data_IF_114126441030
#
_entry.id   IF_114126441030
#
_cell.length_a   1.000
_cell.length_b   1.000
_cell.length_c   1.000
_cell.angle_alpha   90.00
_cell.angle_beta   90.00
_cell.angle_gamma   90.00
#
_symmetry.space_group_name_H-M   'P 1'
#
loop_
_entity.id
_entity.type
_entity.pdbx_description
1 polymer ?
#
# COMPACT_ATOMS: atom_id res chain seq x y z
N UNK A 1 -6.04 8.00 16.24
CA UNK A 1 -7.09 8.12 16.99
C UNK A 1 -8.15 7.62 16.44
N UNK A 2 -9.13 8.79 15.30
CA UNK A 2 -9.85 8.07 15.06
C UNK A 2 -10.06 6.71 14.36
N UNK A 3 -9.26 6.41 13.53
CA UNK A 3 -9.63 4.97 13.12
C UNK A 3 -9.41 3.97 14.58
N UNK A 4 -9.24 3.92 15.70
CA UNK A 4 -9.45 3.27 17.00
C UNK A 4 -11.24 3.83 17.50
N UNK A 5 -11.13 4.52 17.45
CA UNK A 5 -12.72 5.43 18.17
C UNK A 5 -13.72 4.81 16.72
N UNK A 6 -13.36 4.81 15.44
CA UNK A 6 -13.92 3.60 14.65
C UNK A 6 -14.42 2.74 14.42
N UNK A 7 -13.40 1.92 15.14
CA UNK A 7 -13.49 0.33 15.52
C UNK A 7 -14.20 0.66 16.99
N UNK A 8 -13.98 0.78 17.74
CA UNK A 8 -15.29 1.10 18.74
C UNK A 8 -16.89 1.12 18.37
N UNK A 9 -16.99 1.93 17.52
CA UNK A 9 -18.38 2.17 16.69
C UNK A 9 -18.56 1.15 15.74
N UNK A 10 -18.15 0.53 15.48
CA UNK A 10 -17.92 -1.03 14.33
C UNK A 10 -18.42 -2.00 15.40
N UNK A 11 -17.49 -2.79 16.42
CA UNK A 11 -17.36 -3.17 17.01
C UNK A 11 -18.74 -3.16 18.06
N UNK A 12 -19.02 -2.69 18.34
CA UNK A 12 -20.47 -1.96 19.00
C UNK A 12 -21.82 -2.00 18.32
N UNK A 13 -21.99 -2.16 16.77
CA UNK A 13 -23.06 -2.63 15.84
C UNK A 13 -23.37 -3.14 15.69
N UNK A 14 -24.54 -4.23 15.50
CA UNK A 14 -24.72 -5.87 15.74
C UNK A 14 -24.30 -6.43 14.00
N UNK A 15 -23.91 -7.57 14.10
CA UNK A 15 -23.30 -8.00 12.91
C UNK A 15 -24.86 -8.29 12.13
N UNK A 16 -24.26 -7.50 10.65
CA UNK A 16 -25.64 -8.65 9.86
C UNK A 16 -25.46 -9.26 8.84
N UNK A 17 -26.08 -9.85 7.75
CA UNK A 17 -26.08 -10.30 6.38
C UNK A 17 -25.05 -9.73 5.85
N UNK A 18 -24.34 -9.97 5.46
CA UNK A 18 -22.55 -9.29 4.64
C UNK A 18 -22.75 -8.22 3.92
N UNK A 19 -24.31 -8.35 3.32
CA UNK A 19 -24.49 -7.12 2.39
C UNK A 19 -25.53 -5.97 2.88
N UNK A 20 -26.05 -6.17 3.61
CA UNK A 20 -26.72 -4.71 4.96
C UNK A 20 -25.54 -4.66 5.69
N UNK A 21 -24.90 -5.21 6.73
CA UNK A 21 -23.66 -4.89 7.69
C UNK A 21 -22.81 -4.20 6.35
N UNK A 22 -22.40 -4.36 5.45
CA UNK A 22 -22.09 -3.60 4.05
C UNK A 22 -22.26 -2.52 4.35
N UNK A 23 -23.67 -2.07 4.03
CA UNK A 23 -24.08 -1.04 4.05
C UNK A 23 -24.46 0.06 5.63
N UNK A 24 -24.98 -0.78 6.82
CA UNK A 24 -24.65 -0.07 7.96
C UNK A 24 -23.24 0.18 8.40
N UNK A 25 -22.09 -0.41 8.07
CA UNK A 25 -20.38 -0.02 8.62
C UNK A 25 -20.28 1.05 7.42
N UNK A 26 -20.79 1.55 6.71
CA UNK A 26 -20.94 2.65 5.65
C UNK A 26 -21.43 3.49 6.22
N UNK A 27 -22.91 3.49 6.97
CA UNK A 27 -23.50 4.70 7.63
C UNK A 27 -22.92 4.84 8.66
N UNK A 28 -22.08 4.17 9.52
CA UNK A 28 -21.77 4.78 10.81
C UNK A 28 -20.24 5.27 10.61
N UNK A 29 -19.81 5.39 9.35
CA UNK A 29 -18.36 6.57 9.39
C UNK A 29 -18.74 7.31 8.57
N UNK A 30 -18.61 8.81 8.90
CA UNK A 30 -18.61 10.12 8.62
C UNK A 30 -17.65 10.16 7.48
N UNK A 31 -18.04 11.20 6.38
CA UNK A 31 -16.66 11.46 5.22
C UNK A 31 -15.97 11.90 5.19
N UNK A 32 -16.03 12.98 6.46
CA UNK A 32 -14.86 13.53 6.98
C UNK A 32 -14.13 12.71 7.98
N UNK A 33 -14.20 11.76 9.00
CA UNK A 33 -13.83 10.62 9.27
C UNK A 33 -12.74 9.75 8.31
N UNK A 34 -13.48 9.33 7.40
CA UNK A 34 -13.49 8.13 6.36
C UNK A 34 -11.93 8.97 5.31
N UNK A 35 -12.25 10.21 4.98
CA UNK A 35 -11.12 10.95 4.25
C UNK A 35 -9.88 10.98 4.97
N UNK A 36 -10.13 11.38 6.51
CA UNK A 36 -9.16 11.73 6.98
C UNK A 36 -8.08 10.13 7.54
N UNK A 37 -8.73 8.95 7.79
CA UNK A 37 -7.99 7.56 7.45
C UNK A 37 -7.42 6.97 6.81
N UNK A 38 -8.24 7.47 5.18
CA UNK A 38 -7.88 6.95 3.85
C UNK A 38 -6.48 7.96 3.46
N UNK A 39 -6.25 9.31 3.92
CA UNK A 39 -5.45 9.87 3.53
C UNK A 39 -4.28 9.80 4.33
N UNK A 40 -4.58 9.20 6.05
CA UNK A 40 -3.21 8.96 6.91
C UNK A 40 -3.21 7.05 6.56
N UNK A 41 -3.83 6.41 5.65
CA UNK A 41 -3.05 5.26 5.19
C UNK A 41 -1.99 5.53 4.14
N UNK A 42 -1.91 6.61 3.73
CA UNK A 42 -0.90 6.71 2.47
C UNK A 42 0.17 7.24 3.16
N UNK A 43 0.80 7.03 4.34
CA UNK A 43 1.72 6.80 5.37
C UNK A 43 2.15 5.92 5.91
N UNK A 44 3.79 5.95 5.57
CA UNK A 44 3.89 4.42 5.81
C UNK A 44 3.97 3.91 7.34
N UNK A 45 4.50 5.05 8.20
CA UNK A 45 4.36 4.44 9.83
C UNK A 45 2.52 4.18 10.13
N UNK A 46 2.14 4.75 10.20
CA UNK A 46 0.53 5.00 10.21
C UNK A 46 0.26 3.86 9.42
N UNK A 47 0.01 3.22 8.28
CA UNK A 47 0.20 2.00 7.59
C UNK A 47 0.57 0.92 8.45
N UNK A 48 1.65 0.80 8.58
CA UNK A 48 2.25 -0.20 9.39
C UNK A 48 1.61 -0.46 10.70
N UNK A 49 0.93 0.72 11.48
CA UNK A 49 0.58 0.50 12.49
C UNK A 49 -0.83 0.37 12.40
N UNK A 50 -1.24 0.23 11.50
CA UNK A 50 -2.86 -0.19 10.90
C UNK A 50 -2.57 -1.79 10.45
N UNK A 51 -1.75 -1.94 9.83
CA UNK A 51 -1.67 -3.66 9.99
C UNK A 51 -1.53 -4.15 10.83
N UNK A 52 -1.24 -3.87 12.17
CA UNK A 52 -1.03 -4.77 13.06
C UNK A 52 -2.31 -5.20 13.93
N UNK A 53 -3.33 -4.68 13.29
CA UNK A 53 -5.15 -4.90 14.10
C UNK A 53 -5.57 -6.20 12.76
N UNK A 54 -4.36 -7.22 12.66
CA UNK A 54 -4.83 -8.03 12.18
C UNK A 54 -4.95 -9.50 12.53
N UNK A 55 -4.87 -9.86 14.20
CA UNK A 55 -5.20 -10.65 15.02
C UNK A 55 -5.92 -10.13 15.77
N UNK A 56 -6.37 -11.03 16.98
CA UNK A 56 -6.98 -11.14 17.83
C UNK A 56 -8.53 -10.79 17.99
N UNK A 57 -8.90 -9.63 18.85
CA UNK A 57 -10.27 -8.80 19.09
C UNK A 57 -10.55 -8.18 17.57
N UNK A 58 -9.54 -7.16 17.58
CA UNK A 58 -9.76 -6.25 16.39
C UNK A 58 -10.01 -6.70 15.47
N UNK A 59 -9.30 -7.91 15.18
CA UNK A 59 -9.38 -8.29 13.55
C UNK A 59 -10.63 -8.17 12.75
N UNK A 60 -11.94 -8.39 13.33
CA UNK A 60 -13.19 -8.92 12.46
C UNK A 60 -13.41 -7.31 12.49
N UNK A 61 -13.17 -6.36 13.19
CA UNK A 61 -13.76 -5.11 13.18
C UNK A 61 -12.94 -4.41 12.51
N UNK A 62 -11.80 -4.62 12.55
CA UNK A 62 -10.79 -3.90 11.60
C UNK A 62 -10.93 -4.13 10.12
N UNK A 63 -11.27 -5.36 10.12
CA UNK A 63 -11.73 -5.96 8.31
C UNK A 63 -13.18 -5.41 8.18
N UNK A 64 -13.89 -5.27 8.86
CA UNK A 64 -15.44 -4.14 8.53
C UNK A 64 -14.80 -2.97 8.16
N UNK A 65 -14.01 -2.12 8.70
CA UNK A 65 -13.45 -0.70 9.08
C UNK A 65 -12.83 -0.70 7.13
N UNK A 66 -12.02 -1.64 6.84
CA UNK A 66 -10.95 -1.47 5.84
C UNK A 66 -12.09 -1.68 4.65
N UNK A 67 -12.38 -2.71 4.64
CA UNK A 67 -14.14 -2.83 3.61
C UNK A 67 -14.89 -1.36 3.53
N UNK A 68 -15.14 -0.99 4.33
CA UNK A 68 -15.84 0.47 4.45
C UNK A 68 -15.08 1.34 3.93
N UNK A 69 -14.07 1.29 4.10
CA UNK A 69 -13.44 2.97 3.79
C UNK A 69 -12.71 2.32 2.18
N UNK A 70 -12.86 0.95 1.75
CA UNK A 70 -11.87 0.88 0.31
C UNK A 70 -13.00 0.80 -0.54
N UNK A 71 -14.28 0.88 -0.12
CA UNK A 71 -16.00 1.39 -1.11
C UNK A 71 -15.71 2.51 -1.16
N UNK A 72 -15.28 3.68 -0.21
CA UNK A 72 -15.43 5.04 -0.66
C UNK A 72 -14.41 5.83 -1.48
N UNK A 73 -13.25 4.58 -1.86
CA UNK A 73 -11.90 5.23 -2.53
C UNK A 73 -12.92 5.19 -3.86
N UNK A 74 -13.57 6.16 -4.85
CA UNK A 74 -13.90 6.37 -6.07
C UNK A 74 -13.47 7.17 -6.87
N UNK A 75 -14.02 6.63 -8.44
CA UNK A 75 -13.56 7.91 -9.15
C UNK A 75 -11.86 8.61 -9.11
N UNK A 76 -11.47 9.94 -9.39
CA UNK A 76 -10.50 10.31 -9.52
C UNK A 76 -9.37 9.98 -8.04
N UNK A 77 -10.10 8.88 -6.99
CA UNK A 77 -9.36 8.44 -5.84
C UNK A 77 -9.06 6.59 -5.81
N UNK A 78 -9.51 6.20 -6.60
CA UNK A 78 -9.69 4.85 -6.25
C UNK A 78 -8.17 4.35 -6.35
N UNK A 79 -6.98 4.67 -6.69
CA UNK A 79 -5.42 4.65 -6.06
C UNK A 79 -5.91 4.48 -4.33
N UNK A 80 -6.42 5.70 -3.85
CA UNK A 80 -6.00 5.65 -2.29
C UNK A 80 -7.20 3.87 -1.70
N UNK A 81 -7.56 3.22 -2.66
CA UNK A 81 -7.93 2.31 -2.31
C UNK A 81 -6.90 1.20 -1.63
N UNK A 82 -5.91 1.32 -2.05
CA UNK A 82 -4.60 -0.02 -2.51
C UNK A 82 -4.39 -0.37 -1.40
N UNK A 83 -4.46 0.89 -0.06
CA UNK A 83 -3.98 0.73 1.81
C UNK A 83 -5.03 0.27 1.98
N UNK A 84 -6.09 0.30 2.18
CA UNK A 84 -7.28 0.06 2.93
C UNK A 84 -7.82 -1.43 2.60
N UNK A 85 -7.71 -1.99 0.90
CA UNK A 85 -7.35 -3.35 0.21
C UNK A 85 -6.71 -4.67 0.59
N UNK A 86 -5.50 -3.55 0.67
CA UNK A 86 -4.24 -4.52 1.05
C UNK A 86 -4.49 -4.91 2.82
N UNK A 87 -4.94 -4.15 3.52
CA UNK A 87 -5.23 -3.98 5.33
C UNK A 87 -6.47 -5.51 4.88
N UNK A 88 -7.41 -5.14 4.64
CA UNK A 88 -8.28 -5.71 4.49
C UNK A 88 -7.89 -7.56 4.10
N UNK A 89 -7.35 -7.58 3.11
CA UNK A 89 -6.56 -8.81 2.76
C UNK A 89 -5.47 -9.59 3.64
N UNK A 90 -4.90 -8.62 4.02
CA UNK A 90 -3.55 -9.07 5.16
C UNK A 90 -4.88 -9.76 6.55
N UNK A 91 -5.77 -9.47 6.99
CA UNK A 91 -6.41 -9.35 8.30
C UNK A 91 -6.93 -10.68 7.34
N UNK A 92 -8.03 -10.80 6.09
CA UNK A 92 -8.51 -12.04 5.94
C UNK A 92 -7.80 -13.13 5.95
N UNK A 93 -6.46 -13.08 5.30
CA UNK A 93 -5.49 -13.66 5.43
C UNK A 93 -4.72 -14.47 6.35
N UNK A 94 -4.94 -13.30 7.96
CA UNK A 94 -4.46 -13.52 9.07
C UNK A 94 -5.74 -14.53 9.68
N UNK A 95 -6.76 -14.21 9.18
CA UNK A 95 -7.46 -15.23 9.68
C UNK A 95 -8.09 -16.29 9.36
N UNK A 96 -7.01 -16.83 8.27
CA UNK A 96 -7.40 -18.11 7.75
C UNK A 96 -8.40 -18.18 6.64
N UNK A 97 -9.20 -16.94 5.80
CA UNK A 97 -9.56 -16.49 4.36
C UNK A 97 -8.68 -16.46 3.50
N UNK A 98 -7.90 -17.66 2.69
CA UNK A 98 -7.15 -17.20 2.35
C UNK A 98 -7.95 -16.50 0.62
N UNK A 99 -9.08 -17.10 0.74
CA UNK A 99 -10.05 -16.50 -0.46
C UNK A 99 -10.33 -15.11 -0.47
N UNK A 100 -11.11 -14.83 0.25
CA UNK A 100 -10.93 -13.69 0.50
C UNK A 100 -9.84 -12.37 0.67
N UNK A 101 -8.53 -13.09 1.04
CA UNK A 101 -7.20 -12.19 0.94
C UNK A 101 -6.97 -12.14 -0.15
N UNK A 102 -6.77 -13.26 -1.13
CA UNK A 102 -6.83 -13.47 -2.52
C UNK A 102 -7.26 -12.29 -3.43
N UNK A 103 -8.52 -12.37 -3.48
CA UNK A 103 -9.69 -11.16 -3.81
C UNK A 103 -9.01 -9.74 -3.72
N UNK A 104 -9.26 -9.49 -2.09
CA UNK A 104 -8.64 -8.01 -1.62
C UNK A 104 -7.40 -7.62 -2.47
N UNK A 105 -6.37 -8.70 -2.10
CA UNK A 105 -5.31 -7.91 -2.76
C UNK A 105 -4.72 -7.71 -3.95
N UNK A 106 -5.44 -9.02 -4.94
CA UNK A 106 -5.98 -8.68 -6.51
C UNK A 106 -6.97 -7.93 -6.44
N UNK A 107 -7.68 -6.71 -5.97
CA UNK A 107 -8.42 -5.59 -5.68
C UNK A 107 -7.58 -4.50 -5.87
N UNK A 108 -6.33 -4.80 -4.63
CA UNK A 108 -5.42 -3.62 -4.40
C UNK A 108 -4.78 -3.45 -5.93
N UNK A 109 -4.34 -5.11 -6.29
CA UNK A 109 -3.17 -4.37 -7.05
C UNK A 109 -3.88 -4.40 -9.17
N UNK A 110 -5.37 -3.87 -8.93
CA UNK A 110 -6.37 -3.35 -9.64
C UNK A 110 -6.41 -1.57 -9.33
N UNK A 111 -6.45 -1.30 -8.20
CA UNK A 111 -6.00 0.16 -8.11
C UNK A 111 -5.34 1.00 -7.93
N UNK A 112 -4.07 0.02 -7.44
CA UNK A 112 -2.64 0.07 -7.72
C UNK A 112 -1.39 -0.63 -8.07
N UNK A 113 -1.40 -0.98 -9.39
CA UNK A 113 -0.42 -2.18 -9.59
C UNK A 113 0.64 -2.09 -9.21
N UNK A 114 1.73 -0.75 -8.72
CA UNK A 114 2.88 -0.55 -8.02
C UNK A 114 3.02 -0.54 -6.78
N UNK A 115 1.87 -0.56 -5.85
CA UNK A 115 1.53 -1.10 -4.37
C UNK A 115 2.52 -2.29 -3.61
N UNK A 116 3.81 -2.28 -3.55
CA UNK A 116 4.93 -3.13 -3.58
C UNK A 116 4.11 -3.52 -2.02
N UNK A 117 3.56 -3.43 -1.20
CA UNK A 117 2.71 -4.12 0.00
C UNK A 117 1.64 -5.22 -0.41
N UNK A 118 0.82 -4.51 -1.31
CA UNK A 118 0.12 -5.79 -1.98
C UNK A 118 0.44 -7.01 -3.29
N UNK A 119 1.43 -6.35 -3.73
CA UNK A 119 2.06 -7.04 -4.35
C UNK A 119 3.14 -8.27 -3.78
N UNK A 120 3.89 -7.78 -2.27
CA UNK A 120 4.55 -8.62 -1.45
C UNK A 120 3.40 -9.79 -1.41
N UNK A 121 2.61 -9.26 -0.16
CA UNK A 121 1.28 -10.06 0.06
C UNK A 121 0.52 -10.85 -0.83
N UNK A 122 0.65 -10.24 -2.07
CA UNK A 122 -0.33 -11.44 -2.80
C UNK A 122 0.59 -12.52 -3.50
N UNK A 123 1.79 -11.96 -3.66
CA UNK A 123 3.29 -13.16 -3.64
C UNK A 123 2.85 -14.18 -2.79
N UNK A 124 3.39 -13.86 -1.32
CA UNK A 124 3.39 -15.04 -0.72
C UNK A 124 2.14 -15.54 0.05
N UNK A 125 1.02 -14.98 -0.35
CA UNK A 125 -0.15 -15.94 -0.32
C UNK A 125 -0.85 -16.78 -1.45
N UNK A 126 0.26 -16.74 -2.40
CA UNK A 126 -0.23 -17.38 -3.74
C UNK A 126 1.22 -18.61 -3.64
N UNK A 127 1.87 -18.06 -2.97
CA UNK A 127 3.50 -19.18 -2.67
C UNK A 127 2.56 -20.17 -1.31
N UNK A 128 2.06 -20.08 -0.50
CA UNK A 128 1.46 -20.67 0.54
C UNK A 128 2.39 -20.59 1.23
N UNK A 129 2.99 -18.88 1.85
CA UNK A 129 3.58 -18.94 3.19
C UNK A 129 2.73 -19.05 4.21
N UNK A 130 3.37 -19.25 5.45
CA UNK A 130 2.78 -19.31 6.59
C UNK A 130 2.40 -17.57 6.95
N UNK A 131 1.63 -17.08 7.36
CA UNK A 131 1.24 -15.66 7.84
C UNK A 131 1.70 -15.76 8.71
N UNK A 132 1.71 -16.33 10.15
CA UNK A 132 2.80 -16.42 11.21
C UNK A 132 4.38 -15.88 11.32
N UNK A 133 4.83 -16.55 9.77
CA UNK A 133 6.27 -15.56 9.73
C UNK A 133 6.50 -14.36 9.23
N UNK A 134 5.24 -13.41 8.44
CA UNK A 134 5.08 -12.32 8.83
C UNK A 134 4.43 -11.41 9.79
N UNK A 135 4.10 -11.91 10.42
CA UNK A 135 3.81 -11.72 11.79
C UNK A 135 4.67 -11.31 12.78
N UNK A 136 5.59 -12.60 12.51
CA UNK A 136 6.65 -12.31 13.50
C UNK A 136 7.68 -11.00 13.41
N UNK A 137 7.74 -11.27 11.59
CA UNK A 137 8.90 -10.28 11.04
C UNK A 137 8.42 -9.12 11.09
N UNK A 138 6.96 -8.42 11.66
CA UNK A 138 6.25 -7.38 11.62
C UNK A 138 6.54 -7.21 13.20
N UNK A 139 6.39 -8.45 13.93
CA UNK A 139 6.48 -7.33 15.39
C UNK A 139 7.69 -7.49 15.96
N UNK A 140 8.48 -7.93 15.18
CA UNK A 140 10.07 -7.97 15.34
C UNK A 140 10.63 -6.76 14.68
N UNK A 141 10.03 -5.67 13.60
CA UNK A 141 10.32 -4.59 13.13
C UNK A 141 9.76 -3.37 14.64
N UNK A 142 8.52 -3.75 15.18
CA UNK A 142 8.32 -3.25 15.81
C UNK A 142 9.15 -3.26 17.38
N UNK A 143 9.36 -3.92 17.94
CA UNK A 143 10.17 -3.61 18.75
C UNK A 143 11.85 -3.07 18.58
N UNK A 144 12.14 -3.00 17.63
CA UNK A 144 12.79 -2.47 17.21
C UNK A 144 13.02 -0.64 17.15
N UNK A 145 11.60 -0.41 16.68
CA UNK A 145 11.43 1.10 16.44
C UNK A 145 10.79 1.54 17.86
N UNK A 146 10.18 0.65 18.69
CA UNK A 146 10.00 0.89 20.06
C UNK A 146 11.30 0.99 20.60
N UNK A 147 12.27 0.28 20.57
CA UNK A 147 13.51 0.55 21.33
C UNK A 147 14.42 1.53 20.88
N UNK A 148 14.31 2.32 19.65
CA UNK A 148 14.45 3.53 19.07
C UNK A 148 14.14 4.90 19.44
N UNK A 149 12.54 5.05 19.62
CA UNK A 149 11.87 5.75 20.45
C UNK A 149 12.52 6.21 22.12
N UNK A 150 12.99 4.91 22.48
CA UNK A 150 13.41 4.90 23.99
C UNK A 150 15.01 5.15 24.10
N UNK A 151 15.51 5.44 23.30
CA UNK A 151 17.00 5.80 22.98
C UNK A 151 17.48 6.95 22.58
N UNK A 152 16.35 7.93 22.23
CA UNK A 152 16.24 9.24 22.02
C UNK A 152 16.88 10.26 23.54
N UNK A 153 18.19 9.94 23.97
CA UNK A 153 19.14 10.71 24.72
C UNK A 153 18.93 12.01 24.89
N UNK A 154 18.64 12.23 25.87
CA UNK A 154 19.41 14.33 26.34
C UNK A 154 20.42 14.18 25.76
N UNK A 155 21.02 15.76 25.01
CA UNK A 155 22.25 15.22 25.10
C UNK A 155 23.53 15.47 25.96
N UNK A 156 24.74 14.50 25.08
CA UNK A 156 25.81 14.76 26.02
C UNK A 156 26.12 16.33 26.39
N UNK A 157 25.80 17.09 27.45
CA UNK A 157 26.59 18.19 27.91
C UNK A 157 28.43 18.16 27.18
N UNK A 158 28.71 19.09 26.80
CA UNK A 158 29.62 19.55 26.44
C UNK A 158 30.65 19.68 27.42
N UNK A 159 31.73 18.80 27.39
CA UNK A 159 32.99 18.78 29.02
C UNK A 159 33.70 19.60 28.42
N UNK A 160 33.74 21.04 28.93
CA UNK A 160 34.42 22.31 28.21
C UNK A 160 35.61 21.45 28.16
N UNK A 161 35.77 22.06 26.72
CA UNK A 161 37.53 22.44 26.49
C UNK A 161 38.30 23.45 26.78
N UNK A 162 39.03 23.23 27.50
CA UNK A 162 39.97 25.10 27.75
C UNK A 162 40.50 25.56 26.53
N UNK A 163 40.10 26.64 25.55
CA UNK A 163 40.37 27.28 25.17
C UNK A 163 41.95 28.55 25.90
N UNK A 164 43.10 27.60 25.02
CA UNK A 164 44.56 28.80 25.98
C UNK A 164 44.52 29.88 24.65
N UNK A 165 44.72 31.00 24.74
CA UNK A 165 44.67 32.00 23.37
C UNK A 165 46.76 31.82 22.88
N UNK A 166 46.34 32.40 21.76
CA UNK A 166 47.25 32.83 21.09
C UNK A 166 46.95 33.81 19.92
N UNK A 167 48.21 34.75 19.28
CA UNK A 167 47.22 35.91 18.56
C UNK A 167 47.67 35.43 17.16
N UNK A 168 47.58 36.66 16.35
CA UNK A 168 47.05 36.59 15.04
C UNK A 168 48.43 36.51 13.34
N UNK A 169 47.30 36.29 12.68
CA UNK A 169 48.10 36.28 11.01
C UNK A 169 49.19 37.43 11.01
N UNK A 170 49.67 37.33 9.54
CA UNK A 170 49.17 37.91 8.28
C UNK A 170 48.86 37.13 7.65
N UNK A 171 48.79 37.99 6.07
CA UNK A 171 48.25 37.30 4.93
C UNK A 171 48.95 37.34 3.83
N UNK A 172 48.58 36.38 3.37
CA UNK A 172 49.42 36.58 1.58
C UNK A 172 48.64 35.97 0.63
N UNK A 173 48.07 36.64 -0.65
CA UNK A 173 47.28 35.99 -1.68
C UNK A 173 48.15 36.88 -2.96
N UNK A 174 47.84 36.31 -4.08
CA UNK A 174 47.38 35.61 -4.87
C UNK A 174 48.00 34.92 -6.34
N UNK A 175 46.89 34.25 -6.95
CA UNK A 175 47.51 33.86 -8.47
C UNK A 175 47.79 32.25 -9.05
N UNK A 176 47.14 32.01 -10.22
CA UNK A 176 47.31 31.32 -10.29
C UNK A 176 46.80 30.25 -11.22
N UNK A 177 45.97 30.99 -12.57
CA UNK A 177 45.33 30.84 -13.65
C UNK A 177 46.33 29.50 -14.44
N UNK A 178 45.89 28.24 -14.47
CA UNK A 178 45.51 27.30 -15.97
C UNK A 178 44.58 26.76 -15.87
N UNK A 179 44.39 26.45 -17.22
CA UNK A 179 42.99 25.61 -18.23
C UNK A 179 43.87 24.11 -19.02
N UNK A 180 43.23 22.94 -18.56
CA UNK A 180 43.04 22.18 -19.81
C UNK A 180 41.12 21.11 -19.41
N UNK A 181 40.84 21.90 -20.51
CA UNK A 181 40.74 21.02 -21.75
C UNK A 181 40.48 19.67 -22.20
N UNK A 182 39.86 19.11 -23.40
CA UNK A 182 39.44 17.94 -23.57
C UNK A 182 38.96 16.77 -22.80
N UNK A 183 37.64 16.85 -22.81
CA UNK A 183 36.29 15.38 -23.01
C UNK A 183 36.02 15.34 -24.51
N UNK A 184 35.62 13.89 -24.52
CA UNK A 184 35.39 14.29 -25.89
C UNK A 184 34.12 14.46 -26.59
N UNK A 185 34.61 14.29 -28.03
CA UNK A 185 33.17 14.69 -29.53
C UNK A 185 32.71 13.16 -29.43
N UNK A 186 31.26 13.28 -29.48
CA UNK A 186 29.78 12.89 -30.21
C UNK A 186 30.27 11.49 -30.54
N UNK A 187 28.95 10.70 -30.49
CA UNK A 187 28.31 9.25 -31.30
C UNK A 187 28.45 9.72 -33.62
N UNK A 188 28.75 8.95 -33.88
CA UNK A 188 27.08 7.91 -34.05
C UNK A 188 26.86 6.51 -34.02
N UNK A 189 25.69 5.86 -34.24
CA UNK A 189 24.80 5.57 -34.93
C UNK A 189 25.28 4.26 -35.15
N UNK A 190 23.97 3.15 -36.10
CA UNK A 190 22.78 3.63 -36.55
C UNK A 190 22.25 2.25 -37.41
N UNK A 191 21.27 2.05 -37.60
CA UNK A 191 20.80 0.53 -38.34
C UNK A 191 20.89 -0.54 -37.62
N UNK A 192 20.52 -1.89 -37.72
CA UNK A 192 19.16 -2.55 -39.25
C UNK A 192 18.10 -2.85 -38.41
N UNK A 193 17.00 -2.84 -38.76
CA UNK A 193 15.93 -4.08 -38.97
C UNK A 193 16.15 -4.88 -40.52
N UNK A 194 15.39 -5.93 -40.46
CA UNK A 194 14.39 -5.93 -41.54
C UNK A 194 13.47 -6.89 -40.91
N UNK A 195 12.17 -6.89 -40.92
CA UNK A 195 11.29 -8.08 -41.59
C UNK A 195 11.07 -8.62 -43.13
N UNK A 196 9.44 -8.87 -43.60
CA UNK A 196 8.77 -9.65 -42.89
C UNK A 196 8.59 -11.02 -43.80
N UNK A 197 7.32 -11.58 -43.36
CA UNK A 197 6.48 -12.02 -43.73
C UNK A 197 4.48 -12.39 -43.53
N UNK A 198 3.38 -11.87 -43.36
CA UNK A 198 2.34 -12.42 -44.76
C UNK A 198 2.15 -14.21 -44.23
N UNK A 199 1.10 -14.22 -44.37
CA UNK A 199 -0.35 -13.56 -44.42
C UNK A 199 -1.84 -14.32 -44.38
N UNK A 200 -2.68 -13.81 -44.78
CA UNK A 200 -3.99 -13.88 -44.61
C UNK A 200 -5.01 -15.04 -43.78
N UNK A 201 -5.81 -15.50 -43.45
CA UNK A 201 -6.99 -15.04 -44.18
C UNK A 201 -8.65 -15.93 -43.50
N UNK A 202 -9.68 -16.00 -43.23
CA UNK A 202 -10.42 -15.37 -43.78
C UNK A 202 -12.35 -14.72 -42.96
N UNK A 203 -13.39 -14.18 -43.75
CA UNK A 203 -14.72 -14.13 -43.79
C UNK A 203 -15.17 -14.41 -42.79
N UNK A 204 -16.11 -14.11 -41.53
CA UNK A 204 -17.39 -14.17 -41.97
C UNK A 204 -18.23 -15.41 -41.79
N UNK A 205 -19.38 -15.63 -40.65
CA UNK A 205 -20.32 -15.73 -41.28
C UNK A 205 -21.45 -15.51 -39.80
N UNK A 206 -22.78 -15.21 -40.81
CA UNK A 206 -23.95 -14.44 -39.89
C UNK A 206 -25.40 -14.93 -40.03
N UNK A 207 -25.57 -15.34 -39.18
CA UNK A 207 -27.41 -15.79 -38.75
C UNK A 207 -27.95 -16.89 -39.48
N UNK A 208 -29.07 -17.23 -39.11
CA UNK A 208 -29.67 -17.37 -38.40
C UNK A 208 -30.79 -18.50 -37.35
N UNK A 209 -31.85 -18.72 -36.75
CA UNK A 209 -32.60 -19.58 -36.42
C UNK A 209 -32.64 -20.10 -35.12
N UNK A 210 -33.09 -21.04 -34.37
CA UNK A 210 -34.79 -21.11 -34.39
C UNK A 210 -35.51 -20.65 -32.88
N UNK A 211 -36.89 -21.04 -32.79
CA UNK A 211 -38.01 -20.10 -32.13
C UNK A 211 -38.70 -21.67 -31.41
N UNK A 212 -39.59 -20.88 -30.53
CA UNK A 212 -40.09 -22.03 -29.72
C UNK A 212 -39.94 -22.87 -28.64
N UNK A 213 -40.18 -23.23 -27.46
CA UNK A 213 -41.73 -22.45 -27.29
C UNK A 213 -42.42 -22.16 -25.67
N UNK A 214 -43.36 -21.99 -25.25
CA UNK A 214 -43.71 -21.47 -24.33
C UNK A 214 -45.21 -22.59 -23.66
N UNK A 215 -45.52 -22.36 -22.52
CA UNK A 215 -46.70 -22.87 -22.27
C UNK A 215 -46.56 -24.41 -21.31
N UNK A 216 -46.60 -24.43 -19.79
CA UNK A 216 -47.25 -24.83 -18.74
C UNK A 216 -47.02 -24.86 -17.15
N UNK A 217 -47.98 -24.19 -16.52
CA UNK A 217 -49.51 -24.86 -16.32
C UNK A 217 -49.91 -25.92 -16.35
N UNK A 218 -50.92 -26.34 -15.86
CA UNK A 218 -51.64 -25.60 -14.02
C UNK A 218 -51.08 -26.49 -12.92
#
# INVERSE_FOLDING_TARGET
RVARDLMERLGSAPSAAPAEADSADDGLITTGEAAAVILGLQDRETRDRAAEWMEGREAETALRLWRALARRCVGPYVEHAAAPLTLAGWVSWSSGDEAAARVALGLALRADPDYTFAQLLHQACNQGLDPETLRRCLRGERHLRDGQEGDSAPEPRAVARTERRSGPRPARAPAGKRRSAAASRRAPGASSRPGPTAGRGRARDTRPLGQRGARNRD
#
